data_IF_492580447226
#
_entry.id   IF_492580447226
#
_cell.length_a   1.000
_cell.length_b   1.000
_cell.length_c   1.000
_cell.angle_alpha   90.00
_cell.angle_beta   90.00
_cell.angle_gamma   90.00
#
_symmetry.space_group_name_H-M   'P 1'
#
loop_
_entity.id
_entity.type
_entity.pdbx_description
1 polymer ?
#
# COMPACT_ATOMS: atom_id res chain seq x y z
N UNK A 1 20.80 -10.77 19.81
CA UNK A 1 20.30 -10.30 21.31
C UNK A 1 19.80 -8.85 21.13
N UNK A 2 18.55 -8.83 21.24
CA UNK A 2 17.72 -7.40 21.00
C UNK A 2 17.54 -6.38 21.85
N UNK A 3 17.56 -4.88 20.97
CA UNK A 3 17.96 -3.83 21.32
C UNK A 3 17.46 -3.64 22.98
N UNK A 4 16.32 -4.23 23.57
CA UNK A 4 15.86 -4.13 24.78
C UNK A 4 17.11 -4.64 25.85
N UNK A 5 17.46 -6.03 25.08
CA UNK A 5 18.50 -6.96 26.03
C UNK A 5 19.95 -5.80 26.30
N UNK A 6 20.30 -5.24 25.24
CA UNK A 6 21.35 -4.52 25.18
C UNK A 6 21.30 -3.26 26.08
N UNK A 7 19.94 -2.75 25.85
CA UNK A 7 19.46 -1.21 26.70
C UNK A 7 19.80 -1.76 28.12
N UNK A 8 19.03 -3.23 28.85
CA UNK A 8 19.20 -3.39 30.17
C UNK A 8 20.57 -3.55 30.45
N UNK A 9 21.60 -4.27 29.84
CA UNK A 9 23.19 -4.76 30.17
C UNK A 9 23.66 -3.56 31.06
N UNK A 10 23.29 -2.33 30.87
CA UNK A 10 23.99 -1.51 31.57
C UNK A 10 23.17 -0.61 31.72
N UNK A 11 23.72 0.88 32.62
CA UNK A 11 22.70 2.08 32.98
C UNK A 11 22.61 3.16 31.79
N UNK A 12 21.46 3.50 31.48
CA UNK A 12 21.63 4.30 30.00
C UNK A 12 21.00 5.81 30.94
N UNK A 13 21.24 6.54 30.16
CA UNK A 13 20.21 8.25 30.49
C UNK A 13 18.80 8.26 29.87
N UNK A 14 18.19 9.27 30.43
CA UNK A 14 16.95 9.39 30.28
C UNK A 14 16.41 9.15 28.73
N UNK A 15 17.63 9.99 28.06
CA UNK A 15 17.83 10.06 26.74
C UNK A 15 17.40 8.61 25.61
N UNK A 16 18.54 7.69 25.71
CA UNK A 16 18.74 6.81 25.44
C UNK A 16 17.30 5.80 25.89
N UNK A 17 16.84 5.99 27.08
CA UNK A 17 15.74 5.16 27.21
C UNK A 17 14.27 5.75 26.43
N UNK A 18 14.41 6.37 26.26
CA UNK A 18 12.99 7.45 25.36
C UNK A 18 13.20 6.73 23.83
N UNK A 19 14.57 6.81 23.18
CA UNK A 19 14.60 6.42 21.70
C UNK A 19 14.30 4.65 21.80
N UNK A 20 14.89 4.01 22.65
CA UNK A 20 14.29 2.80 23.06
C UNK A 20 13.27 2.07 22.82
N UNK A 21 12.50 2.82 23.73
CA UNK A 21 10.80 3.21 24.06
C UNK A 21 10.27 3.54 22.57
N UNK A 22 10.67 4.62 22.02
CA UNK A 22 9.93 5.02 20.58
C UNK A 22 10.29 3.88 19.76
N UNK A 23 11.41 3.12 19.81
CA UNK A 23 11.98 2.04 18.78
C UNK A 23 10.87 0.94 19.11
N UNK A 24 10.91 0.56 20.28
CA UNK A 24 9.98 -0.76 20.50
C UNK A 24 8.32 -0.19 20.59
N UNK A 25 7.87 1.03 20.77
CA UNK A 25 6.67 1.40 19.88
C UNK A 25 6.43 0.89 18.17
N UNK A 26 6.84 1.55 17.88
CA UNK A 26 7.26 1.38 16.25
C UNK A 26 7.04 0.15 15.95
N UNK A 27 8.14 -0.87 16.67
CA UNK A 27 7.97 -2.28 16.28
C UNK A 27 6.98 -2.73 16.92
N UNK A 28 5.91 -2.51 17.83
CA UNK A 28 5.35 -3.27 18.13
C UNK A 28 3.91 -2.57 17.34
N UNK A 29 3.66 -1.72 16.70
CA UNK A 29 2.70 -1.13 15.89
C UNK A 29 3.12 -1.62 14.68
N UNK A 30 4.22 -2.10 14.07
CA UNK A 30 4.36 -2.57 12.97
C UNK A 30 4.02 -3.91 13.21
N UNK A 31 4.39 -4.99 14.37
CA UNK A 31 3.63 -5.90 14.27
C UNK A 31 2.40 -6.32 14.14
N UNK A 32 1.99 -5.36 15.14
CA UNK A 32 -0.11 -5.27 14.93
C UNK A 32 -0.53 -5.11 13.70
N UNK A 33 0.10 -4.26 13.19
CA UNK A 33 -0.23 -4.26 11.65
C UNK A 33 -0.27 -5.51 10.63
N UNK A 34 1.09 -6.40 10.51
CA UNK A 34 1.42 -7.27 10.08
C UNK A 34 0.48 -8.56 10.41
N UNK A 35 0.11 -8.58 11.62
CA UNK A 35 -0.83 -9.58 12.43
C UNK A 35 -2.22 -9.10 11.84
N UNK A 36 -3.15 -7.78 12.04
CA UNK A 36 -4.30 -7.58 11.16
C UNK A 36 -4.23 -7.93 9.71
N UNK A 37 -2.78 -7.92 8.76
CA UNK A 37 -2.99 -8.15 7.48
C UNK A 37 -3.10 -9.40 7.46
N UNK A 38 -2.78 -10.27 7.96
CA UNK A 38 -2.46 -11.50 8.13
C UNK A 38 -4.14 -12.50 8.14
N UNK A 39 -4.28 -12.00 9.65
CA UNK A 39 -5.60 -11.82 9.39
C UNK A 39 -6.69 -11.83 8.53
N UNK A 40 -6.73 -10.74 8.16
CA UNK A 40 -7.23 -9.96 6.58
C UNK A 40 -7.36 -11.52 5.62
N UNK A 41 -5.72 -11.18 4.88
CA UNK A 41 -5.42 -12.31 3.51
C UNK A 41 -6.12 -13.84 4.03
N UNK A 42 -6.00 -14.39 5.33
CA UNK A 42 -6.92 -15.71 5.88
C UNK A 42 -8.54 -15.67 5.60
N UNK A 43 -8.97 -14.40 5.93
CA UNK A 43 -10.54 -14.32 6.02
C UNK A 43 -11.27 -14.11 4.60
N UNK A 44 -10.16 -13.50 4.00
CA UNK A 44 -10.98 -12.98 2.40
C UNK A 44 -10.52 -14.54 1.64
N UNK A 45 -9.64 -14.99 1.65
CA UNK A 45 -9.51 -16.38 1.65
C UNK A 45 -10.59 -17.37 1.67
N UNK A 46 -11.21 -16.99 2.86
CA UNK A 46 -12.16 -17.78 3.16
C UNK A 46 -13.69 -17.47 2.81
N UNK A 47 -13.84 -16.25 2.06
CA UNK A 47 -15.05 -15.89 1.84
C UNK A 47 -15.75 -15.00 3.22
N UNK A 48 -14.76 -15.02 4.19
CA UNK A 48 -15.53 -14.64 6.00
C UNK A 48 -15.71 -13.24 5.61
N UNK A 49 -15.63 -12.38 4.76
CA UNK A 49 -16.19 -10.84 4.89
C UNK A 49 -16.91 -10.86 4.69
N UNK A 50 -17.97 -10.02 5.66
CA UNK A 50 -19.12 -9.15 4.85
C UNK A 50 -18.57 -7.57 4.49
N UNK A 51 -19.16 -7.37 3.20
CA UNK A 51 -19.18 -6.39 2.64
C UNK A 51 -20.03 -5.68 2.79
N UNK A 52 -19.87 -4.10 3.34
CA UNK A 52 -20.82 -3.10 2.98
C UNK A 52 -20.71 -2.38 1.75
N UNK A 53 -21.02 -2.53 1.27
CA UNK A 53 -21.04 -2.18 -0.62
C UNK A 53 -22.28 -1.17 -0.72
N UNK A 54 -21.74 -0.05 -1.53
CA UNK A 54 -22.71 1.20 -1.74
C UNK A 54 -22.09 1.99 -2.77
N UNK A 55 -23.02 2.70 -3.54
CA UNK A 55 -22.27 3.49 -4.55
C UNK A 55 -21.52 4.52 -3.81
N UNK A 56 -20.20 4.56 -4.76
CA UNK A 56 -18.94 5.72 -3.88
C UNK A 56 -18.59 6.25 -5.42
N UNK A 57 -18.56 7.55 -5.60
CA UNK A 57 -17.80 8.50 -6.48
C UNK A 57 -16.11 8.10 -5.80
N UNK A 58 -15.96 7.82 -7.02
CA UNK A 58 -13.87 7.18 -6.60
C UNK A 58 -13.19 8.26 -6.49
N UNK A 59 -13.29 9.19 -7.49
CA UNK A 59 -12.45 10.62 -7.31
C UNK A 59 -11.97 11.16 -5.87
N UNK A 60 -13.50 11.29 -5.00
CA UNK A 60 -14.40 11.59 -3.84
C UNK A 60 -13.03 10.86 -2.96
N UNK A 61 -13.05 9.28 -3.18
CA UNK A 61 -12.63 9.03 -1.55
C UNK A 61 -10.72 8.54 -2.42
N UNK A 62 -10.01 9.04 -3.42
CA UNK A 62 -8.95 8.79 -3.79
C UNK A 62 -8.45 10.37 -3.48
N UNK A 63 -9.52 11.37 -3.67
CA UNK A 63 -8.90 13.15 -2.91
C UNK A 63 -8.88 12.66 -1.43
N UNK A 64 -9.65 12.14 -0.42
CA UNK A 64 -9.29 12.16 1.19
C UNK A 64 -8.63 11.65 1.23
N UNK A 65 -8.30 10.39 0.68
CA UNK A 65 -6.61 9.48 0.75
C UNK A 65 -5.80 10.44 0.16
N UNK A 66 -5.66 11.03 -0.60
CA UNK A 66 -4.27 11.96 -0.94
C UNK A 66 -4.21 12.57 0.54
N UNK A 67 -5.43 13.86 1.09
CA UNK A 67 -5.86 14.77 2.08
C UNK A 67 -4.85 13.70 3.25
N UNK A 68 -5.11 12.50 3.23
CA UNK A 68 -4.89 11.82 4.36
C UNK A 68 -3.16 11.50 4.67
N UNK A 69 -2.58 11.46 3.10
CA UNK A 69 -1.12 11.27 2.46
C UNK A 69 -0.30 12.45 2.52
N UNK A 70 -0.94 13.44 2.60
CA UNK A 70 -0.22 14.72 2.34
C UNK A 70 1.29 14.74 2.61
N UNK A 71 1.45 14.86 3.81
CA UNK A 71 2.82 14.98 4.57
C UNK A 71 3.64 13.56 4.32
N UNK A 72 3.31 12.67 4.08
CA UNK A 72 3.88 11.58 3.12
C UNK A 72 4.44 11.70 1.96
N UNK A 73 3.75 12.54 1.33
CA UNK A 73 3.48 12.83 -0.05
C UNK A 73 5.19 14.06 -0.46
N UNK A 74 4.96 15.34 0.39
CA UNK A 74 5.42 16.03 1.08
C UNK A 74 6.99 15.52 1.45
N UNK A 75 7.03 14.51 2.37
CA UNK A 75 7.91 14.21 2.78
C UNK A 75 9.21 13.60 1.92
N UNK A 76 8.19 12.83 0.93
CA UNK A 76 9.08 12.29 -0.35
C UNK A 76 9.27 13.44 -1.47
N UNK A 77 8.90 14.20 -1.44
CA UNK A 77 8.99 15.64 -2.62
C UNK A 77 8.56 15.37 -3.78
N UNK A 78 6.75 14.68 -3.60
CA UNK A 78 6.04 14.19 -4.98
C UNK A 78 5.15 14.62 -4.39
N UNK A 79 4.37 15.29 -5.83
CA UNK A 79 2.84 15.32 -6.28
C UNK A 79 2.14 14.05 -6.41
N UNK A 80 0.69 14.24 -5.83
CA UNK A 80 -0.40 13.40 -6.37
C UNK A 80 -1.26 14.15 -7.24
N UNK A 81 -1.65 13.34 -8.63
CA UNK A 81 -2.62 13.75 -9.43
C UNK A 81 -3.57 12.49 -9.84
N UNK A 82 -5.00 13.41 -9.77
CA UNK A 82 -6.07 12.25 -9.83
C UNK A 82 -6.71 12.72 -11.26
N UNK A 83 -6.56 12.06 -12.49
CA UNK A 83 -6.90 11.45 -13.45
C UNK A 83 -8.23 11.22 -13.95
N UNK A 84 -10.02 11.70 -14.28
CA UNK A 84 -10.92 10.86 -14.74
C UNK A 84 -11.71 10.73 -13.31
N UNK A 85 -12.99 10.29 -13.92
CA UNK A 85 -13.68 10.12 -12.32
C UNK A 85 -14.64 8.33 -12.82
N UNK A 86 -14.96 8.00 -12.09
CA UNK A 86 -15.83 6.64 -11.83
C UNK A 86 -16.76 6.66 -10.59
N UNK A 87 -18.33 5.71 -10.71
CA UNK A 87 -18.52 5.37 -9.64
C UNK A 87 -18.77 3.89 -9.52
N UNK A 88 -18.56 3.80 -8.84
CA UNK A 88 -18.40 2.20 -8.58
C UNK A 88 -19.59 1.43 -7.29
N UNK A 89 -20.28 0.54 -7.21
CA UNK A 89 -20.56 -0.48 -6.15
C UNK A 89 -19.58 -1.20 -5.31
N UNK A 90 -19.29 -0.29 -4.07
CA UNK A 90 -18.05 -0.97 -3.37
C UNK A 90 -17.73 -0.80 -1.76
N UNK A 91 -17.00 -1.46 -1.10
CA UNK A 91 -17.00 -1.09 0.18
C UNK A 91 -15.87 0.16 0.28
N UNK A 92 -16.13 0.97 0.69
CA UNK A 92 -15.59 2.13 0.90
C UNK A 92 -13.99 2.01 1.87
N UNK A 93 -14.49 1.13 2.83
CA UNK A 93 -13.30 0.76 4.02
C UNK A 93 -12.33 -0.05 3.32
N UNK A 94 -12.48 -1.16 2.46
CA UNK A 94 -11.79 -2.04 1.49
C UNK A 94 -11.02 -0.85 0.82
N UNK A 95 -12.15 -0.46 0.05
CA UNK A 95 -10.90 0.32 -1.24
C UNK A 95 -9.94 1.25 -0.80
N UNK A 96 -10.14 2.00 0.18
CA UNK A 96 -9.41 3.11 1.06
C UNK A 96 -8.11 2.71 1.26
N UNK A 97 -8.71 0.96 1.96
CA UNK A 97 -7.20 0.53 2.33
C UNK A 97 -6.34 -0.23 1.21
N UNK A 98 -7.40 -0.88 0.03
CA UNK A 98 -6.49 -1.11 -1.39
C UNK A 98 -5.89 0.17 -2.17
N UNK A 99 -6.63 1.31 -1.88
CA UNK A 99 -5.46 2.50 -2.34
C UNK A 99 -4.71 3.38 -1.43
N UNK A 100 -4.50 3.23 0.06
CA UNK A 100 -3.49 3.42 0.73
C UNK A 100 -2.17 2.17 0.36
N UNK A 101 -2.84 1.04 0.59
CA UNK A 101 -1.64 0.27 -0.05
C UNK A 101 -0.74 0.46 -1.09
N UNK A 102 -1.70 0.98 -2.56
CA UNK A 102 -0.88 1.49 -3.83
C UNK A 102 -0.31 2.79 -3.55
N UNK A 103 -0.53 3.59 -3.22
CA UNK A 103 -0.31 5.15 -2.68
C UNK A 103 1.16 4.91 -1.87
N UNK A 104 1.36 4.27 -0.86
CA UNK A 104 2.23 4.15 0.01
C UNK A 104 3.44 3.40 -1.20
N UNK A 105 3.25 2.12 -1.95
CA UNK A 105 4.03 1.54 -2.82
C UNK A 105 4.85 2.62 -3.83
N UNK A 106 3.65 3.35 -4.62
CA UNK A 106 4.26 4.44 -5.67
C UNK A 106 5.39 5.42 -4.84
N UNK A 107 4.50 5.87 -3.77
CA UNK A 107 5.66 6.60 -2.87
C UNK A 107 7.12 6.34 -2.43
N UNK A 108 6.83 5.17 -2.06
CA UNK A 108 8.22 4.15 -1.84
C UNK A 108 9.16 3.81 -2.48
N UNK A 109 8.85 3.90 -3.86
CA UNK A 109 9.16 3.31 -5.29
C UNK A 109 9.58 4.52 -6.75
N UNK A 110 8.79 5.71 -5.92
CA UNK A 110 8.89 6.64 -7.11
C UNK A 110 10.33 7.50 -6.79
N UNK A 111 10.92 8.23 -8.31
CA UNK A 111 11.89 9.01 -8.35
C UNK A 111 11.29 10.26 -7.26
N UNK A 112 12.70 10.71 -6.32
CA UNK A 112 12.21 11.87 -5.58
C UNK A 112 11.63 13.13 -6.58
N UNK A 113 11.01 13.98 -5.96
CA UNK A 113 10.35 14.96 -7.09
C UNK A 113 9.78 15.03 -8.49
N UNK A 114 9.17 13.54 -8.45
CA UNK A 114 8.16 13.14 -9.64
C UNK A 114 6.98 13.23 -9.34
N UNK A 115 5.99 13.25 -9.93
CA UNK A 115 4.38 12.82 -9.75
C UNK A 115 4.01 11.18 -9.82
N UNK A 116 2.72 11.00 -9.16
CA UNK A 116 2.09 9.66 -9.04
C UNK A 116 1.06 9.96 -9.14
N UNK A 117 0.69 9.23 -10.32
CA UNK A 117 -0.68 9.49 -10.95
C UNK A 117 -2.03 8.51 -11.11
N UNK A 118 -2.73 8.98 -10.30
CA UNK A 118 -4.05 7.67 -10.37
C UNK A 118 -4.79 8.16 -11.43
N UNK A 119 -5.19 7.09 -11.99
CA UNK A 119 -6.18 6.83 -13.12
C UNK A 119 -7.57 6.29 -12.75
N UNK A 120 -8.71 7.12 -12.87
CA UNK A 120 -9.84 6.15 -12.82
C UNK A 120 -10.55 6.26 -14.17
N UNK A 121 -10.87 4.99 -14.64
CA UNK A 121 -11.87 4.83 -15.95
C UNK A 121 -13.10 3.87 -15.55
N UNK A 122 -14.17 4.39 -15.39
CA UNK A 122 -15.28 3.21 -16.03
C UNK A 122 -15.16 2.15 -16.48
N UNK A 123 -15.59 0.85 -16.19
CA UNK A 123 -15.00 -0.13 -16.94
C UNK A 123 -16.45 -1.50 -16.97
N UNK A 124 -17.25 -1.20 -18.26
CA UNK A 124 -18.38 -1.58 -17.86
C UNK A 124 -19.69 -1.52 -16.84
N UNK A 125 -20.16 -2.35 -16.14
CA UNK A 125 -20.76 -1.88 -14.68
C UNK A 125 -19.60 -1.68 -13.17
N UNK A 126 -18.08 -1.89 -13.35
CA UNK A 126 -17.44 -1.74 -12.78
C UNK A 126 -16.87 -0.71 -13.16
N UNK A 127 -15.49 0.07 -12.39
CA UNK A 127 -14.53 0.77 -12.60
C UNK A 127 -12.61 0.02 -12.80
N UNK A 128 -12.21 1.12 -13.22
CA UNK A 128 -11.12 0.74 -13.27
C UNK A 128 -9.51 1.39 -12.81
N UNK A 129 -9.16 1.17 -11.57
CA UNK A 129 -8.39 2.05 -10.79
C UNK A 129 -6.52 1.92 -11.01
N UNK A 130 -5.93 2.83 -11.50
CA UNK A 130 -4.79 2.86 -11.64
C UNK A 130 -3.76 3.90 -10.88
N UNK A 131 -2.95 3.42 -10.36
CA UNK A 131 -1.75 3.98 -9.49
C UNK A 131 -0.20 3.63 -10.50
N UNK A 132 0.27 5.22 -10.82
CA UNK A 132 1.30 5.14 -11.78
C UNK A 132 2.36 5.93 -10.85
N UNK A 133 3.41 5.61 -11.03
CA UNK A 133 4.75 6.11 -10.37
C UNK A 133 6.09 6.42 -11.57
N UNK A 134 7.17 7.15 -11.62
CA UNK A 134 8.12 7.30 -12.24
C UNK A 134 9.03 6.87 -11.16
N UNK A 135 9.87 5.98 -11.60
CA UNK A 135 10.69 5.12 -10.95
C UNK A 135 11.97 4.10 -11.38
N UNK A 136 12.82 3.24 -10.66
CA UNK A 136 13.19 2.23 -10.92
C UNK A 136 12.32 1.20 -11.89
N UNK A 137 12.49 0.50 -12.93
CA UNK A 137 12.27 0.05 -13.46
C UNK A 137 11.78 -1.83 -13.05
N UNK A 138 10.86 -2.10 -12.95
CA UNK A 138 10.40 -3.37 -12.41
C UNK A 138 10.86 -4.48 -13.59
N UNK A 139 12.27 -5.72 -13.78
CA UNK A 139 12.27 -6.72 -14.48
C UNK A 139 10.86 -7.77 -14.76
N UNK A 140 10.52 -8.59 -15.82
CA UNK A 140 9.66 -8.37 -16.30
C UNK A 140 9.11 -10.07 -15.39
N UNK A 141 10.61 -10.49 -15.36
CA UNK A 141 10.33 -11.71 -14.09
C UNK A 141 9.49 -11.47 -12.93
N UNK A 142 9.74 -9.95 -12.64
CA UNK A 142 9.16 -10.08 -11.15
C UNK A 142 7.88 -9.41 -11.17
N UNK A 143 7.11 -9.06 -12.72
CA UNK A 143 5.87 -8.77 -12.27
C UNK A 143 4.44 -9.82 -12.10
N UNK A 144 5.04 -10.81 -12.41
CA UNK A 144 3.75 -12.06 -11.83
C UNK A 144 4.08 -12.18 -10.63
N UNK A 145 5.21 -11.62 -9.65
CA UNK A 145 4.78 -12.51 -8.30
C UNK A 145 4.61 -10.92 -7.40
N UNK A 146 4.44 -9.63 -8.29
CA UNK A 146 4.68 -8.50 -7.27
C UNK A 146 2.98 -8.90 -5.84
N UNK A 147 2.38 -9.53 -7.10
CA UNK A 147 1.36 -9.95 -6.02
C UNK A 147 0.69 -11.23 -4.91
N UNK A 148 2.22 -11.85 -5.04
CA UNK A 148 2.31 -12.68 -3.98
C UNK A 148 2.62 -12.73 -2.61
N UNK A 149 2.44 -12.81 -1.24
CA UNK A 149 2.53 -12.63 0.22
C UNK A 149 4.27 -12.98 0.01
N UNK A 150 4.49 -11.93 0.79
CA UNK A 150 5.61 -11.40 1.17
C UNK A 150 7.02 -11.25 -0.57
N UNK A 151 6.29 -11.04 -1.04
CA UNK A 151 7.61 -11.16 -2.45
C UNK A 151 7.89 -9.38 -2.51
N UNK A 152 9.35 -9.55 -3.00
CA UNK A 152 9.72 -8.09 -2.64
C UNK A 152 11.04 -8.55 -3.89
N UNK A 153 10.98 -7.39 -4.39
CA UNK A 153 12.62 -7.53 -5.50
C UNK A 153 13.66 -7.33 -5.46
N UNK A 154 13.89 -6.42 -3.86
CA UNK A 154 14.93 -6.05 -3.49
C UNK A 154 15.09 -6.68 -2.25
N UNK A 155 15.29 -7.95 -1.68
CA UNK A 155 15.71 -8.28 -0.20
C UNK A 155 16.65 -7.60 0.24
N UNK A 156 17.61 -7.25 -0.29
CA UNK A 156 18.93 -6.87 0.50
C UNK A 156 18.97 -5.18 0.29
N UNK A 157 17.96 -4.47 0.28
CA UNK A 157 17.69 -2.68 1.06
C UNK A 157 17.20 -3.06 1.68
N UNK A 158 18.09 -3.05 3.30
CA UNK A 158 17.31 -3.32 5.11
C UNK A 158 17.31 -1.74 5.37
N UNK A 159 18.01 -0.49 4.74
CA UNK A 159 18.59 0.32 5.34
C UNK A 159 17.66 1.97 6.03
N UNK A 160 16.42 1.88 5.53
CA UNK A 160 15.71 2.78 6.10
C UNK A 160 14.01 2.39 6.36
N UNK A 161 14.46 3.00 7.90
CA UNK A 161 13.06 2.66 8.65
C UNK A 161 11.57 2.07 8.50
N UNK A 162 11.31 2.20 7.26
CA UNK A 162 9.65 1.26 6.51
C UNK A 162 10.32 0.03 5.88
N UNK A 163 9.75 -0.95 6.96
CA UNK A 163 10.06 -2.04 6.49
C UNK A 163 8.40 -2.34 6.35
N UNK A 164 7.96 -2.48 5.24
CA UNK A 164 7.27 -2.84 4.34
C UNK A 164 7.08 -4.68 3.99
N UNK A 165 6.88 -5.14 4.76
CA UNK A 165 6.59 -6.82 4.83
C UNK A 165 5.97 -7.76 3.17
N UNK A 166 5.78 -7.06 2.50
CA UNK A 166 5.01 -7.43 1.34
C UNK A 166 4.20 -7.97 1.09
N UNK A 167 3.12 -7.10 1.60
CA UNK A 167 1.62 -7.88 1.83
C UNK A 167 0.79 -6.82 1.24
N UNK A 168 1.71 -5.57 1.32
CA UNK A 168 0.36 -4.11 0.79
C UNK A 168 -0.24 -4.69 -0.68
N UNK A 169 0.68 -5.24 -1.87
CA UNK A 169 0.07 -5.91 -2.86
C UNK A 169 -0.61 -6.93 -3.26
N UNK A 170 -0.67 -7.85 -2.04
CA UNK A 170 -1.90 -9.00 -1.70
C UNK A 170 -2.59 -8.96 -0.85
N UNK A 171 -2.84 -8.18 -0.36
CA UNK A 171 -4.03 -6.92 0.15
C UNK A 171 -5.04 -6.28 -1.17
N UNK A 172 -4.28 -5.61 -1.55
CA UNK A 172 -4.83 -5.21 -2.97
C UNK A 172 -5.22 -6.22 -3.74
N UNK A 173 -4.65 -6.99 -3.97
CA UNK A 173 -5.30 -8.37 -4.92
C UNK A 173 -6.32 -8.97 -4.03
N UNK A 174 -6.39 -9.37 -2.83
CA UNK A 174 -7.81 -10.05 -2.42
C UNK A 174 -8.45 -8.79 -2.27
N UNK A 175 -8.67 -7.27 -2.07
CA UNK A 175 -10.24 -6.77 -1.64
C UNK A 175 -10.17 -6.63 -3.44
N UNK A 176 -9.58 -6.34 -4.60
CA UNK A 176 -9.98 -7.00 -5.77
C UNK A 176 -10.86 -7.90 -6.21
N UNK A 177 -10.56 -9.28 -5.86
CA UNK A 177 -11.16 -10.43 -5.74
C UNK A 177 -12.64 -9.95 -5.02
N UNK A 178 -12.14 -9.39 -3.30
CA UNK A 178 -13.86 -9.16 -2.73
C UNK A 178 -14.94 -8.71 -3.63
N UNK A 179 -14.38 -7.63 -4.23
CA UNK A 179 -14.96 -6.89 -5.70
C UNK A 179 -15.14 -7.79 -7.00
N UNK A 180 -14.87 -8.65 -7.04
CA UNK A 180 -14.90 -9.49 -8.62
C UNK A 180 -14.14 -9.08 -9.70
N UNK A 181 -13.40 -8.27 -9.09
CA UNK A 181 -12.44 -7.86 -10.11
C UNK A 181 -10.78 -8.41 -10.14
N UNK A 182 -10.43 -7.56 -10.31
CA UNK A 182 -8.81 -8.73 -10.24
C UNK A 182 -7.67 -7.46 -10.60
N UNK A 183 -6.12 -7.78 -10.23
CA UNK A 183 -5.22 -6.49 -10.64
C UNK A 183 -4.10 -7.00 -11.87
N UNK A 184 -3.84 -5.48 -11.94
CA UNK A 184 -2.74 -5.76 -12.89
C UNK A 184 -1.80 -4.73 -12.20
N UNK A 185 -0.60 -5.48 -13.42
CA UNK A 185 0.42 -4.41 -13.44
C UNK A 185 1.47 -4.23 -14.56
N UNK A 186 2.01 -3.36 -14.67
CA UNK A 186 2.81 -3.07 -16.11
C UNK A 186 4.31 -2.27 -15.65
N UNK A 187 5.31 -2.60 -15.90
CA UNK A 187 6.19 -1.50 -15.75
C UNK A 187 7.68 -1.26 -17.33
N UNK A 188 7.52 -0.14 -18.07
CA UNK A 188 8.18 0.19 -19.02
C UNK A 188 8.74 1.96 -18.91
N UNK A 189 9.42 1.56 -19.48
CA UNK A 189 10.54 3.34 -19.69
C UNK A 189 10.24 3.87 -18.49
N UNK A 190 10.97 3.40 -17.37
CA UNK A 190 11.13 3.62 -15.95
C UNK A 190 9.42 4.23 -15.30
N UNK A 191 8.27 3.77 -16.16
CA UNK A 191 7.09 4.51 -15.61
C UNK A 191 6.43 3.02 -15.17
N UNK A 192 6.09 3.08 -13.85
CA UNK A 192 5.46 1.49 -13.57
C UNK A 192 3.67 2.34 -12.92
N UNK A 193 2.89 0.78 -13.53
CA UNK A 193 1.62 0.92 -13.49
C UNK A 193 1.03 0.08 -12.41
N UNK A 194 0.54 -0.02 -11.22
CA UNK A 194 -0.13 -0.58 -10.56
C UNK A 194 -1.69 -0.63 -10.06
N UNK A 195 -2.44 -1.70 -10.46
CA UNK A 195 -3.94 -1.54 -10.27
C UNK A 195 -4.59 -2.47 -10.45
N UNK A 196 -6.18 -2.18 -9.48
CA UNK A 196 -7.30 -3.00 -9.73
C UNK A 196 -8.43 -2.88 -10.30
N UNK A 197 -8.98 -4.09 -10.47
CA UNK A 197 -10.43 -3.81 -11.50
C UNK A 197 -11.61 -4.38 -10.28
N UNK A 198 -13.03 -3.41 -10.27
CA UNK A 198 -13.92 -3.82 -9.61
C UNK A 198 -14.69 -4.07 -10.40
N UNK A 199 -16.00 -5.19 -10.16
CA UNK A 199 -17.13 -5.65 -10.63
C UNK A 199 -18.18 -5.43 -9.58
N UNK A 200 -19.17 -4.59 -10.60
CA UNK A 200 -20.34 -4.86 -9.35
C UNK A 200 -21.25 -6.03 -9.77
#
# INVERSE_FOLDING_TARGET
>A
MGQTQVALSRPRDNAELQEVMQSNLEELERLRALVNDMLFLSRAGQGDIAMETRQVALAEEVAAAGDFLELLFEDAGLTLHIEGDATARIDPSLFRRALTNLLHNAVQHARPGSEVRVQLQAEGEGARIAVMNEGAGIAAEHLPLLFERFYRVDQAREYRGERHHGLGLSIVKAIAMLHGGDVFVASRNGLTTVGFTVMC
#
